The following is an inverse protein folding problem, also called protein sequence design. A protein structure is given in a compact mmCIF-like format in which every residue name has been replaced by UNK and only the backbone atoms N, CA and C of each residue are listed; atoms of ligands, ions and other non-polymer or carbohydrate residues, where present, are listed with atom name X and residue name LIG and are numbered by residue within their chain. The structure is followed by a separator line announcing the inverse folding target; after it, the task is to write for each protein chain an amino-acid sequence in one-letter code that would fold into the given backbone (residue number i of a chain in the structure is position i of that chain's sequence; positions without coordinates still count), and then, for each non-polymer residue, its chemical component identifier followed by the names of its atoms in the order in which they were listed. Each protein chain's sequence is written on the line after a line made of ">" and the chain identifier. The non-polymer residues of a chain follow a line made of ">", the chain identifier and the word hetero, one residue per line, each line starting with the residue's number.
data_IF_887098383141
#
_entry.id   IF_887098383141
#
_cell.length_a   1.000
_cell.length_b   1.000
_cell.length_c   1.000
_cell.angle_alpha   90.00
_cell.angle_beta   90.00
_cell.angle_gamma   90.00
#
_symmetry.space_group_name_H-M   'P 1'
#
loop_
_entity.id
_entity.type
_entity.pdbx_description
1 polymer ?
#
# COMPACT_ATOMS: atom_id res chain seq x y z
N UNK A 1 -25.47 -19.45 -24.85
CA UNK A 1 -24.14 -18.59 -24.08
C UNK A 1 -24.56 -18.25 -22.79
N UNK A 2 -23.89 -18.69 -22.01
CA UNK A 2 -23.63 -18.67 -20.39
C UNK A 2 -23.44 -16.94 -20.19
N UNK A 3 -24.01 -16.12 -19.97
CA UNK A 3 -23.73 -14.57 -19.41
C UNK A 3 -22.77 -15.12 -18.35
N UNK A 4 -21.28 -14.38 -18.80
CA UNK A 4 -20.53 -13.95 -17.70
C UNK A 4 -20.84 -12.66 -17.13
N UNK A 5 -21.12 -13.32 -15.47
CA UNK A 5 -21.72 -12.33 -14.49
C UNK A 5 -20.49 -11.46 -14.53
N UNK A 6 -19.97 -10.06 -14.31
CA UNK A 6 -19.24 -9.04 -13.80
C UNK A 6 -19.39 -8.55 -12.82
N UNK A 7 -18.54 -7.74 -12.10
CA UNK A 7 -18.96 -6.99 -11.07
C UNK A 7 -16.98 -6.21 -10.37
N UNK A 8 -17.93 -5.10 -9.83
CA UNK A 8 -16.22 -4.51 -9.12
C UNK A 8 -16.10 -5.03 -7.51
N UNK A 9 -15.01 -5.29 -7.32
CA UNK A 9 -15.19 -5.93 -5.80
C UNK A 9 -13.93 -5.34 -5.17
N UNK A 10 -13.56 -5.41 -4.19
CA UNK A 10 -12.51 -5.14 -3.19
C UNK A 10 -12.08 -6.67 -3.23
N UNK A 11 -10.46 -7.13 -3.79
CA UNK A 11 -10.26 -7.85 -3.48
C UNK A 11 -8.85 -8.04 -2.77
N UNK A 12 -8.78 -9.08 -1.44
CA UNK A 12 -7.49 -8.93 -1.03
C UNK A 12 -6.97 -10.69 -0.88
N UNK A 13 -5.53 -10.17 -1.54
CA UNK A 13 -4.57 -11.56 -1.33
C UNK A 13 -3.79 -11.49 -0.31
N UNK A 14 -4.19 -12.58 0.30
CA UNK A 14 -2.53 -12.76 1.18
C UNK A 14 -1.77 -14.08 1.40
N UNK A 15 -0.48 -14.22 1.77
CA UNK A 15 0.34 -15.52 1.70
C UNK A 15 1.29 -15.25 2.93
N UNK A 16 1.54 -16.41 3.56
CA UNK A 16 2.60 -16.66 4.34
C UNK A 16 3.88 -16.94 4.48
N UNK A 17 4.33 -15.51 5.13
CA UNK A 17 6.14 -15.69 4.09
C UNK A 17 7.24 -16.45 4.66
N UNK A 18 7.78 -17.44 3.68
CA UNK A 18 8.63 -18.74 3.92
C UNK A 18 8.05 -19.76 4.61
N UNK A 19 7.01 -19.79 4.46
CA UNK A 19 5.73 -20.83 5.12
C UNK A 19 6.58 -22.79 4.93
N UNK A 20 7.30 -22.57 3.19
CA UNK A 20 8.08 -23.71 3.15
C UNK A 20 9.22 -24.20 3.93
N UNK A 21 9.62 -23.05 4.52
CA UNK A 21 10.91 -23.14 5.17
C UNK A 21 10.33 -23.53 6.25
N UNK A 22 9.55 -22.99 7.36
CA UNK A 22 8.85 -23.15 8.42
C UNK A 22 8.28 -24.72 8.37
N UNK A 23 7.20 -25.14 7.28
CA UNK A 23 7.04 -26.66 7.09
C UNK A 23 8.78 -27.46 7.43
N UNK A 24 9.69 -27.08 6.82
CA UNK A 24 10.82 -27.90 6.43
C UNK A 24 11.48 -28.05 8.25
N UNK A 25 11.30 -27.27 9.06
CA UNK A 25 11.77 -27.48 10.48
C UNK A 25 11.06 -28.13 11.22
N UNK A 26 9.72 -28.00 11.20
CA UNK A 26 8.48 -28.23 11.69
C UNK A 26 7.38 -28.53 11.08
N UNK A 27 7.07 -29.63 10.72
CA UNK A 27 5.82 -29.25 9.70
C UNK A 27 4.36 -29.61 10.44
N UNK A 28 4.53 -30.66 11.36
CA UNK A 28 3.08 -30.71 12.33
C UNK A 28 2.62 -29.19 13.09
N UNK A 29 3.88 -28.75 13.54
CA UNK A 29 3.78 -27.36 14.36
C UNK A 29 3.30 -26.36 13.48
N UNK A 30 3.77 -25.93 12.29
CA UNK A 30 3.89 -24.95 11.43
C UNK A 30 2.17 -25.61 10.92
N UNK A 31 1.61 -26.53 10.23
CA UNK A 31 0.17 -26.94 9.81
C UNK A 31 -0.55 -26.64 11.09
N UNK A 32 -0.72 -27.13 12.29
CA UNK A 32 -1.40 -26.49 13.23
C UNK A 32 -1.11 -25.02 13.91
N UNK A 33 -0.66 -24.47 13.75
CA UNK A 33 -0.33 -23.19 14.11
C UNK A 33 -1.08 -22.29 12.92
N UNK A 34 -0.80 -22.81 11.59
CA UNK A 34 -1.55 -22.53 10.69
C UNK A 34 -2.95 -21.83 10.54
N UNK A 35 -3.61 -23.04 10.85
CA UNK A 35 -4.88 -23.80 11.49
C UNK A 35 -5.22 -22.74 12.41
N UNK A 36 -5.09 -22.80 13.61
CA UNK A 36 -5.46 -22.06 14.66
C UNK A 36 -5.21 -20.60 14.27
N UNK A 37 -4.53 -19.86 13.59
CA UNK A 37 -4.93 -18.33 12.89
C UNK A 37 -5.59 -18.31 12.41
N UNK A 38 -6.16 -19.33 11.31
CA UNK A 38 -7.40 -19.04 10.57
C UNK A 38 -8.48 -18.97 10.93
N UNK A 39 -8.68 -20.01 12.09
CA UNK A 39 -9.56 -19.94 12.83
C UNK A 39 -10.49 -19.27 13.94
N UNK A 40 -8.91 -18.55 14.84
CA UNK A 40 -9.06 -18.04 15.48
C UNK A 40 -9.06 -16.41 15.35
N UNK A 41 -8.17 -16.21 14.66
CA UNK A 41 -7.93 -14.79 14.17
C UNK A 41 -9.16 -14.70 12.52
N UNK A 42 -8.24 -14.97 11.60
CA UNK A 42 -8.58 -14.32 10.39
C UNK A 42 -9.73 -14.67 9.93
N UNK A 43 -10.51 -15.88 10.43
CA UNK A 43 -11.91 -16.25 10.02
C UNK A 43 -13.16 -15.26 10.75
N UNK A 44 -12.87 -15.22 11.89
CA UNK A 44 -13.76 -14.14 12.60
C UNK A 44 -13.73 -13.23 12.24
N UNK A 45 -12.52 -12.35 12.16
CA UNK A 45 -11.93 -10.95 12.00
C UNK A 45 -12.61 -10.12 10.37
N UNK A 46 -12.54 -11.69 9.48
CA UNK A 46 -13.09 -11.60 7.94
C UNK A 46 -14.48 -11.42 7.54
N UNK A 47 -15.35 -12.14 9.05
CA UNK A 47 -17.05 -11.98 8.82
C UNK A 47 -17.54 -10.90 9.10
N UNK A 48 -16.67 -10.33 10.63
CA UNK A 48 -16.34 -9.13 11.01
C UNK A 48 -16.97 -7.84 9.98
N UNK A 49 -15.99 -7.98 9.23
CA UNK A 49 -15.89 -6.94 7.92
C UNK A 49 -16.58 -7.29 6.69
N UNK A 50 -17.82 -8.46 7.04
CA UNK A 50 -18.31 -8.68 5.96
C UNK A 50 -18.02 -9.19 4.53
N UNK A 51 -16.49 -9.22 5.05
CA UNK A 51 -15.41 -10.57 3.76
C UNK A 51 -15.87 -11.86 3.90
N UNK A 52 -15.24 -12.53 2.49
CA UNK A 52 -16.11 -13.87 2.03
C UNK A 52 -14.42 -14.24 1.82
N UNK A 53 -14.16 -15.55 1.93
CA UNK A 53 -13.26 -16.21 1.58
C UNK A 53 -13.41 -16.72 0.27
N UNK A 54 -12.71 -16.80 -0.74
CA UNK A 54 -12.68 -17.26 -1.92
C UNK A 54 -12.04 -18.42 -2.17
N UNK A 55 -11.23 -18.52 -1.92
CA UNK A 55 -10.24 -19.74 -2.17
C UNK A 55 -8.89 -19.55 -0.59
N UNK A 56 -8.88 -20.96 -0.90
CA UNK A 56 -7.77 -20.95 0.45
C UNK A 56 -6.75 -22.05 -0.72
N UNK A 57 -5.28 -21.28 -0.37
CA UNK A 57 -4.33 -22.09 -1.56
C UNK A 57 -2.84 -21.89 -0.57
N UNK A 58 -3.10 -23.41 0.32
CA UNK A 58 -2.19 -23.50 0.80
C UNK A 58 -1.69 -22.45 2.38
N UNK A 59 -1.27 -22.02 1.87
CA UNK A 59 -0.34 -21.00 3.18
C UNK A 59 -0.93 -19.60 2.49
N UNK A 60 -1.57 -19.13 1.67
CA UNK A 60 -2.17 -18.46 1.30
C UNK A 60 -4.04 -18.26 1.28
N UNK A 61 -4.36 -17.04 1.58
CA UNK A 61 -5.86 -16.87 1.27
C UNK A 61 -6.14 -15.99 0.00
N UNK A 62 -7.33 -16.20 -1.05
CA UNK A 62 -7.97 -14.90 -1.52
C UNK A 62 -9.69 -14.72 -0.87
N UNK A 63 -9.64 -13.24 -0.62
CA UNK A 63 -10.99 -12.42 0.02
C UNK A 63 -11.23 -11.80 -0.88
N UNK A 64 -12.53 -11.52 -0.68
CA UNK A 64 -13.42 -10.40 -1.30
C UNK A 64 -14.29 -10.05 -0.17
N UNK A 65 -14.34 -8.74 -0.82
CA UNK A 65 -15.00 -7.62 0.42
C UNK A 65 -15.92 -6.43 -0.40
N UNK A 66 -17.10 -6.56 0.22
CA UNK A 66 -18.08 -5.45 -0.72
C UNK A 66 -17.47 -4.14 -0.21
N UNK A 67 -16.43 -3.83 0.78
CA UNK A 67 -16.44 -2.51 0.62
C UNK A 67 -14.39 -2.18 0.58
N UNK A 68 -14.14 -1.61 -0.04
CA UNK A 68 -12.54 -1.48 -0.41
C UNK A 68 -12.17 -0.69 1.33
N UNK A 69 -12.68 0.20 2.08
CA UNK A 69 -12.77 0.11 3.40
C UNK A 69 -12.39 -0.81 4.03
N UNK A 70 -13.78 -1.67 4.11
CA UNK A 70 -13.49 -2.96 5.03
C UNK A 70 -12.27 -3.63 4.86
N UNK A 71 -11.94 -4.07 3.32
CA UNK A 71 -10.70 -4.82 3.20
C UNK A 71 -9.71 -4.10 3.67
N UNK A 72 -9.17 -2.92 4.03
CA UNK A 72 -8.21 -2.25 4.41
C UNK A 72 -8.04 -2.40 5.58
N UNK A 73 -9.22 -2.02 6.24
CA UNK A 73 -9.55 -2.14 7.69
C UNK A 73 -9.39 -3.31 8.45
N UNK A 74 -9.73 -4.40 7.74
CA UNK A 74 -9.68 -5.75 7.71
C UNK A 74 -7.79 -6.27 7.92
N UNK A 75 -7.72 -5.98 6.62
CA UNK A 75 -5.99 -6.29 6.72
C UNK A 75 -5.28 -5.67 7.72
N UNK A 76 -5.34 -4.64 8.26
CA UNK A 76 -4.24 -3.53 9.17
C UNK A 76 -4.37 -4.26 10.48
N UNK A 77 -5.50 -4.60 10.93
CA UNK A 77 -6.06 -4.94 12.36
C UNK A 77 -5.47 -7.01 12.23
N UNK A 78 -6.06 -7.32 11.19
CA UNK A 78 -5.04 -8.46 11.26
C UNK A 78 -4.29 -8.54 11.29
N UNK A 79 -3.20 -7.96 10.58
CA UNK A 79 -1.78 -7.78 11.16
C UNK A 79 -1.29 -7.77 12.40
N UNK A 80 -2.26 -6.63 12.78
CA UNK A 80 -1.56 -6.24 13.89
C UNK A 80 -2.48 -7.19 15.45
N UNK A 81 -3.30 -8.54 14.81
CA UNK A 81 -3.53 -9.35 15.91
C UNK A 81 -2.50 -10.67 15.94
N UNK A 82 -1.63 -10.70 14.24
CA UNK A 82 -1.20 -11.91 14.09
C UNK A 82 0.12 -11.16 14.73
N UNK A 83 0.84 -9.98 14.66
CA UNK A 83 1.83 -9.93 15.53
C UNK A 83 1.55 -10.24 17.13
N UNK A 84 0.94 -9.69 17.42
CA UNK A 84 0.44 -9.69 18.97
C UNK A 84 0.26 -11.45 19.11
N UNK A 85 -0.26 -12.50 18.50
CA UNK A 85 -0.16 -13.53 18.82
C UNK A 85 1.04 -14.21 18.57
N UNK A 86 2.24 -13.32 17.34
CA UNK A 86 3.49 -13.97 17.11
C UNK A 86 4.46 -13.17 18.84
N UNK A 87 3.72 -12.26 19.32
CA UNK A 87 4.94 -11.44 20.42
C UNK A 87 5.38 -12.64 21.43
N UNK A 88 6.46 -13.03 21.81
CA UNK A 88 7.05 -13.71 22.79
C UNK A 88 7.39 -15.05 22.14
N UNK A 89 6.88 -15.59 20.58
CA UNK A 89 7.33 -16.52 20.08
C UNK A 89 8.50 -16.53 19.45
N UNK A 90 9.55 -17.72 19.05
CA UNK A 90 10.83 -17.01 18.40
C UNK A 90 10.59 -16.67 17.24
N UNK A 91 11.62 -16.22 16.68
CA UNK A 91 11.44 -15.19 15.76
C UNK A 91 11.37 -16.18 13.97
N UNK A 92 12.22 -17.56 14.46
CA UNK A 92 12.16 -18.79 13.40
C UNK A 92 10.96 -19.59 13.18
N UNK A 93 9.80 -19.48 14.03
CA UNK A 93 8.53 -19.94 14.36
C UNK A 93 7.23 -19.17 14.18
N UNK A 94 7.30 -17.85 13.66
CA UNK A 94 6.32 -16.68 13.35
C UNK A 94 5.87 -17.18 12.63
N UNK A 95 4.81 -17.10 12.10
CA UNK A 95 4.04 -16.68 10.48
C UNK A 95 3.65 -15.89 10.19
N UNK A 96 4.26 -14.89 9.40
CA UNK A 96 4.05 -13.13 8.93
C UNK A 96 3.05 -13.59 7.64
N UNK A 97 2.36 -12.21 7.69
CA UNK A 97 1.35 -12.91 6.57
C UNK A 97 2.10 -11.08 5.49
N UNK A 98 2.00 -11.18 4.14
CA UNK A 98 1.78 -10.66 3.15
C UNK A 98 0.76 -10.35 2.93
N UNK A 99 0.16 -8.63 2.28
CA UNK A 99 -1.27 -8.56 2.40
C UNK A 99 -0.88 -7.97 0.85
N UNK A 100 -2.02 -8.18 0.01
CA UNK A 100 -1.98 -7.41 -1.05
C UNK A 100 -4.30 -6.65 -1.56
N UNK A 101 -4.29 -5.51 -1.15
CA UNK A 101 -5.88 -5.01 -1.67
C UNK A 101 -5.53 -4.34 -3.09
N UNK A 102 -6.58 -5.11 -4.12
CA UNK A 102 -7.00 -3.91 -5.11
C UNK A 102 -8.28 -4.14 -5.18
N UNK A 103 -8.88 -2.61 -6.16
CA UNK A 103 -10.17 -2.80 -6.50
C UNK A 103 -10.33 -3.15 -7.93
N UNK A 104 -11.16 -4.15 -8.40
CA UNK A 104 -11.37 -4.36 -9.78
C UNK A 104 -12.45 -5.19 -10.14
N UNK A 105 -12.62 -5.39 -11.60
CA UNK A 105 -13.87 -5.86 -12.21
C UNK A 105 -13.06 -7.76 -11.60
N UNK A 106 -14.26 -8.50 -11.39
CA UNK A 106 -14.05 -9.78 -11.24
C UNK A 106 -14.81 -10.57 -12.20
N UNK A 107 -14.48 -11.57 -12.65
CA UNK A 107 -15.52 -12.49 -13.54
C UNK A 107 -16.11 -13.73 -12.45
N UNK A 108 -17.72 -13.89 -12.05
CA UNK A 108 -17.74 -14.86 -11.07
C UNK A 108 -18.22 -16.22 -11.83
N UNK A 109 -17.87 -17.25 -11.20
CA UNK A 109 -17.74 -18.75 -11.73
C UNK A 109 -17.95 -19.32 -10.36
N UNK A 110 -19.29 -19.56 -10.36
CA UNK A 110 -20.00 -20.26 -8.87
C UNK A 110 -19.30 -19.30 -7.79
N UNK A 111 -18.69 -20.07 -6.84
CA UNK A 111 -17.94 -19.20 -5.82
C UNK A 111 -16.43 -18.55 -5.83
N UNK A 112 -15.81 -18.72 -7.35
CA UNK A 112 -14.69 -18.47 -7.20
C UNK A 112 -14.92 -17.19 -8.07
N UNK A 113 -13.77 -16.49 -7.69
CA UNK A 113 -13.67 -14.76 -8.51
C UNK A 113 -11.93 -15.52 -9.44
N UNK A 114 -12.63 -14.81 -10.76
CA UNK A 114 -11.34 -14.76 -11.66
C UNK A 114 -11.37 -13.42 -12.25
N UNK A 115 -9.90 -12.96 -13.19
CA UNK A 115 -9.58 -11.64 -13.92
C UNK A 115 -8.35 -11.30 -13.51
N UNK A 116 -8.53 -9.66 -14.17
CA UNK A 116 -7.24 -9.00 -13.76
C UNK A 116 -7.16 -8.25 -12.37
N UNK A 117 -8.54 -8.01 -11.73
CA UNK A 117 -8.38 -7.74 -10.76
C UNK A 117 -7.80 -8.60 -9.64
N UNK A 118 -8.28 -9.46 -9.53
CA UNK A 118 -7.56 -10.52 -8.68
C UNK A 118 -6.07 -10.95 -8.50
N UNK A 119 -5.59 -10.84 -10.62
CA UNK A 119 -3.78 -10.73 -10.40
C UNK A 119 -2.95 -9.60 -10.12
N UNK A 120 -4.00 -8.16 -10.37
CA UNK A 120 -3.43 -7.17 -9.49
C UNK A 120 -2.83 -7.43 -7.72
N UNK A 121 -4.10 -7.86 -6.68
CA UNK A 121 -4.40 -7.62 -5.99
C UNK A 121 -2.45 -9.04 -5.19
N UNK A 122 -2.98 -10.50 -6.23
CA UNK A 122 -1.80 -11.36 -5.95
C UNK A 122 -0.50 -10.70 -6.19
N UNK A 123 -0.06 -9.91 -7.20
CA UNK A 123 0.91 -9.04 -7.37
C UNK A 123 1.66 -7.95 -6.76
N UNK A 124 0.37 -7.16 -5.83
CA UNK A 124 0.70 -6.49 -4.96
C UNK A 124 1.24 -6.93 -3.60
N UNK A 125 0.48 -8.39 -2.88
CA UNK A 125 0.82 -9.11 -2.11
C UNK A 125 2.23 -9.70 -2.23
N UNK A 126 3.03 -9.96 -3.47
CA UNK A 126 3.84 -10.45 -3.57
C UNK A 126 4.97 -9.52 -3.50
N UNK A 127 4.70 -7.98 -4.02
CA UNK A 127 5.71 -7.02 -3.37
C UNK A 127 5.72 -6.70 -1.93
N UNK A 128 4.48 -6.58 -1.35
CA UNK A 128 4.57 -6.67 -0.07
C UNK A 128 5.53 -6.82 0.73
N UNK A 129 6.43 -6.36 2.36
CA UNK A 129 6.98 -6.58 2.96
C UNK A 129 6.04 -7.32 4.00
N UNK A 130 6.70 -8.08 4.79
CA UNK A 130 6.24 -9.35 5.88
C UNK A 130 5.78 -8.29 6.32
N UNK A 131 4.17 -8.66 7.51
CA UNK A 131 3.41 -8.00 8.13
C UNK A 131 3.39 -6.58 7.71
N UNK A 132 3.21 -6.29 6.12
CA UNK A 132 2.42 -5.15 5.52
C UNK A 132 1.83 -5.21 4.68
N UNK A 133 0.70 -4.35 4.33
CA UNK A 133 -0.49 -4.17 3.50
C UNK A 133 0.02 -3.32 2.01
N UNK A 134 0.07 -4.07 0.87
CA UNK A 134 0.46 -2.57 -0.38
C UNK A 134 -1.11 -2.67 -0.76
N UNK A 135 -1.07 -1.92 -1.48
CA UNK A 135 -3.04 -1.29 -1.83
C UNK A 135 -2.19 -0.40 -3.56
N UNK A 136 -3.17 -1.49 -4.46
CA UNK A 136 -3.22 -0.03 -5.41
C UNK A 136 -3.66 1.29 -5.44
N UNK A 137 -3.85 2.16 -6.38
CA UNK A 137 -3.89 3.51 -6.77
C UNK A 137 -4.91 3.83 -6.57
N UNK A 138 -6.12 2.75 -7.17
CA UNK A 138 -7.69 2.92 -6.65
C UNK A 138 -8.13 2.57 -5.52
N UNK A 139 -7.46 1.70 -4.88
CA UNK A 139 -7.52 1.54 -3.41
C UNK A 139 -7.36 2.32 -2.75
N UNK A 140 -6.27 3.36 -2.33
CA UNK A 140 -5.49 4.74 -2.07
C UNK A 140 -6.94 5.82 -2.18
N UNK A 141 -6.96 5.90 -3.25
CA UNK A 141 -7.76 7.10 -3.67
C UNK A 141 -9.41 6.37 -2.88
N UNK A 142 -10.43 5.41 -3.18
CA UNK A 142 -11.19 5.40 -2.42
C UNK A 142 -10.94 5.16 -0.92
N UNK A 143 -10.05 5.24 -0.26
CA UNK A 143 -9.62 5.50 1.45
C UNK A 143 -9.87 6.67 1.91
N UNK A 144 -9.04 7.71 1.06
CA UNK A 144 -8.79 9.09 1.50
C UNK A 144 -9.77 9.63 1.73
N UNK A 145 -9.81 10.24 2.94
CA UNK A 145 -10.31 11.00 4.12
C UNK A 145 -11.48 10.01 4.96
N UNK A 146 -11.21 8.62 4.72
CA UNK A 146 -12.01 8.04 5.45
C UNK A 146 -11.25 6.57 6.50
N UNK A 147 -10.00 6.69 6.55
CA UNK A 147 -8.63 6.05 7.25
C UNK A 147 -8.01 6.91 7.68
N UNK A 148 -7.38 6.90 9.07
CA UNK A 148 -6.46 7.82 9.28
C UNK A 148 -5.01 6.98 8.78
N UNK A 149 -5.16 5.89 8.24
CA UNK A 149 -3.92 5.16 8.05
C UNK A 149 -3.05 5.76 7.24
N UNK A 150 -2.03 5.54 7.40
CA UNK A 150 -0.73 6.52 7.22
C UNK A 150 -0.07 5.21 5.52
N UNK A 151 0.21 5.74 4.41
CA UNK A 151 0.72 5.03 3.37
C UNK A 151 1.97 5.41 2.68
N UNK A 152 3.01 4.88 2.46
CA UNK A 152 4.16 5.09 2.08
C UNK A 152 3.83 5.22 0.68
N UNK A 153 4.17 5.91 -0.93
CA UNK A 153 4.05 5.76 -1.82
C UNK A 153 5.40 5.07 -2.47
N UNK A 154 5.02 3.97 -3.06
CA UNK A 154 5.92 3.38 -3.24
C UNK A 154 6.50 3.39 -5.52
N UNK A 155 5.52 5.05 -5.89
CA UNK A 155 6.16 5.21 -6.92
C UNK A 155 4.96 3.43 -7.93
N UNK A 156 5.08 3.59 -9.25
CA UNK A 156 4.70 2.95 -10.13
C UNK A 156 5.63 1.92 -10.36
N UNK A 157 4.82 0.73 -10.40
CA UNK A 157 5.67 -0.95 -10.08
C UNK A 157 5.39 -1.72 -11.13
N UNK A 158 6.68 -2.14 -11.80
CA UNK A 158 6.17 -2.81 -12.78
C UNK A 158 5.87 -4.60 -12.26
N UNK A 159 4.33 -4.80 -12.57
CA UNK A 159 3.90 -5.92 -11.98
C UNK A 159 3.83 -7.19 -12.91
N UNK A 160 4.25 -8.11 -12.95
CA UNK A 160 4.70 -9.55 -13.74
C UNK A 160 3.64 -10.23 -14.45
N UNK A 161 3.00 -9.85 -15.66
CA UNK A 161 1.96 -10.26 -16.69
C UNK A 161 0.78 -8.63 -16.34
N UNK A 162 1.17 -7.74 -16.03
CA UNK A 162 0.56 -6.34 -16.21
C UNK A 162 1.00 -5.29 -17.15
N UNK A 163 0.66 -4.95 -18.37
CA UNK A 163 1.27 -4.42 -19.04
C UNK A 163 1.58 -2.64 -18.92
N UNK A 164 0.57 -2.61 -17.95
CA UNK A 164 0.92 -1.34 -17.33
C UNK A 164 1.16 -0.85 -16.01
N UNK A 165 2.28 -0.10 -15.16
CA UNK A 165 2.81 0.05 -14.13
C UNK A 165 1.84 0.53 -13.06
N UNK A 166 1.52 -0.26 -12.07
CA UNK A 166 0.47 0.50 -11.12
C UNK A 166 1.26 0.89 -9.97
N UNK A 167 0.61 2.17 -9.77
CA UNK A 167 1.31 2.79 -8.49
C UNK A 167 0.76 2.24 -7.34
N UNK A 168 1.60 1.85 -6.69
CA UNK A 168 1.18 1.23 -4.89
C UNK A 168 1.59 2.12 -4.14
N UNK A 169 0.88 1.34 -3.08
CA UNK A 169 1.23 2.09 -1.56
C UNK A 169 1.01 1.38 -0.78
N UNK A 170 2.20 1.56 0.12
CA UNK A 170 2.39 0.34 1.33
C UNK A 170 2.02 0.73 2.78
N UNK A 171 1.43 0.36 3.55
CA UNK A 171 1.31 0.48 4.89
C UNK A 171 1.79 -0.89 5.60
N UNK A 172 2.45 0.01 6.85
CA UNK A 172 3.42 -0.91 7.84
C UNK A 172 2.80 -0.53 9.44
N UNK A 173 2.67 -1.77 10.11
CA UNK A 173 2.45 -1.44 11.45
C UNK A 173 4.06 -0.55 12.12
N UNK A 174 2.98 0.43 13.04
CA UNK A 174 4.10 1.12 14.10
C UNK A 174 5.21 2.05 12.68
N UNK A 175 4.37 2.52 11.80
CA UNK A 175 4.81 3.34 10.67
C UNK A 175 4.24 4.77 11.63
N UNK A 176 5.32 4.97 12.44
CA UNK A 176 4.63 6.30 12.36
C UNK A 176 4.57 7.34 11.29
N UNK A 177 4.10 8.42 11.20
CA UNK A 177 4.06 8.80 9.64
C UNK A 177 5.52 9.61 9.79
N UNK A 178 6.22 8.48 8.62
CA UNK A 178 7.79 8.77 8.06
C UNK A 178 7.40 10.33 7.98
N UNK A 179 7.74 11.37 9.43
CA UNK A 179 7.82 12.39 9.40
C UNK A 179 7.30 13.30 7.93
N UNK A 180 5.56 13.12 8.56
CA UNK A 180 5.42 14.43 6.93
C UNK A 180 5.69 14.92 6.61
N UNK A 181 6.56 14.86 5.13
CA UNK A 181 7.38 16.11 5.02
C UNK A 181 7.02 17.16 5.41
N UNK A 182 6.85 17.89 6.18
CA UNK A 182 6.05 19.33 6.85
C UNK A 182 6.01 20.13 5.13
N UNK A 183 4.63 19.81 5.26
CA UNK A 183 4.15 20.30 3.54
C UNK A 183 5.02 21.50 3.64
N UNK A 184 6.09 21.36 2.47
CA UNK A 184 6.85 22.85 2.15
C UNK A 184 6.00 23.77 2.44
N UNK A 185 6.51 24.35 3.44
CA UNK A 185 5.58 26.15 3.33
C UNK A 185 6.73 27.06 2.70
N UNK A 186 6.43 26.93 1.25
CA UNK A 186 7.19 27.86 0.77
C UNK A 186 6.31 29.26 0.83
N UNK A 187 7.07 30.57 1.16
CA UNK A 187 6.45 31.72 1.36
C UNK A 187 7.27 32.50 0.31
N UNK A 188 6.35 32.35 -0.60
CA UNK A 188 6.32 33.49 -1.81
C UNK A 188 6.27 34.55 -1.35
N UNK A 189 7.60 35.48 -2.04
CA UNK A 189 8.06 36.64 -1.72
C UNK A 189 7.80 37.64 -2.99
N UNK A 190 8.31 39.09 -3.19
CA UNK A 190 8.21 39.66 -3.68
C UNK A 190 9.27 40.48 -3.87
N UNK A 191 10.24 40.81 -4.81
CA UNK A 191 11.58 41.63 -4.49
C UNK A 191 11.33 42.78 -6.00
N UNK A 192 11.91 43.77 -5.93
CA UNK A 192 11.88 45.04 -6.96
C UNK A 192 12.87 44.92 -7.35
N UNK A 193 13.64 44.54 -8.48
CA UNK A 193 14.39 44.79 -9.16
C UNK A 193 14.84 45.99 -9.82
N UNK A 194 16.33 46.79 -10.11
CA UNK A 194 16.32 48.12 -10.53
C UNK A 194 16.08 48.66 -11.47
N UNK A 195 15.56 47.89 -12.70
CA UNK A 195 14.53 48.09 -13.56
C UNK A 195 12.66 48.63 -13.19
N UNK A 196 12.48 48.18 -11.71
CA UNK A 196 11.06 48.25 -11.75
C UNK A 196 10.62 47.31 -11.72
N UNK A 197 11.08 45.61 -12.42
CA UNK A 197 10.37 44.47 -12.46
C UNK A 197 10.06 43.94 -11.07
N UNK A 198 8.76 43.53 -10.77
CA UNK A 198 8.88 42.59 -9.52
C UNK A 198 9.23 41.13 -9.98
N UNK A 199 9.58 40.77 -8.62
CA UNK A 199 10.56 39.42 -9.00
C UNK A 199 9.94 38.97 -8.03
N UNK A 200 8.98 37.40 -8.14
CA UNK A 200 8.58 36.31 -7.03
C UNK A 200 9.69 35.28 -7.02
N UNK A 201 10.24 35.37 -5.39
CA UNK A 201 11.28 34.31 -4.94
C UNK A 201 10.56 33.52 -3.80
N UNK A 202 10.75 32.46 -3.30
CA UNK A 202 10.57 31.28 -2.86
C UNK A 202 12.47 31.33 -1.74
N UNK A 203 12.26 30.66 -0.53
CA UNK A 203 13.52 30.00 0.16
C UNK A 203 12.99 29.45 0.88
N UNK A 204 14.01 28.22 0.79
CA UNK A 204 13.50 27.09 1.54
C UNK A 204 14.90 26.49 2.23
N UNK A 205 14.90 26.13 3.54
CA UNK A 205 16.10 25.51 4.01
C UNK A 205 17.04 26.32 4.77
N UNK A 206 17.54 25.99 5.31
CA UNK A 206 18.65 26.66 6.89
C UNK A 206 20.37 26.43 6.04
N UNK A 207 20.42 25.74 5.00
CA UNK A 207 21.57 25.66 4.43
C UNK A 207 22.64 26.63 4.15
N UNK A 208 23.80 26.41 2.91
CA UNK A 208 24.31 27.72 2.04
C UNK A 208 23.17 27.59 1.21
N UNK A 209 22.87 29.47 0.81
CA UNK A 209 22.12 29.70 -0.21
C UNK A 209 22.52 28.75 -1.48
N UNK A 210 21.48 27.71 -2.14
CA UNK A 210 21.64 27.54 -3.31
C UNK A 210 20.38 28.41 -4.57
N UNK A 211 21.29 29.17 -5.64
CA UNK A 211 19.68 29.77 -6.04
C UNK A 211 19.69 29.38 -7.46
N UNK A 212 18.41 28.75 -7.70
CA UNK A 212 17.59 28.26 -8.68
C UNK A 212 16.70 28.99 -9.74
N UNK A 213 18.00 29.89 -10.81
CA UNK A 213 17.22 30.87 -11.73
C UNK A 213 15.73 29.96 -12.81
N UNK A 214 14.63 30.81 -12.72
CA UNK A 214 13.63 30.17 -13.31
C UNK A 214 14.38 29.81 -14.99
N UNK A 215 13.30 28.85 -15.33
CA UNK A 215 13.54 28.80 -16.68
C UNK A 215 12.10 29.47 -17.23
N UNK A 216 12.02 29.36 -18.48
CA UNK A 216 10.30 30.18 -19.00
C UNK A 216 9.74 28.60 -18.85
N UNK A 217 8.55 28.56 -18.43
CA UNK A 217 7.58 28.08 -17.79
C UNK A 217 7.55 27.45 -16.57
N UNK A 218 8.56 28.16 -15.60
CA UNK A 218 8.20 27.57 -14.31
C UNK A 218 7.30 28.39 -13.31
N UNK A 219 6.52 27.77 -12.50
CA UNK A 219 6.01 27.80 -11.44
C UNK A 219 6.21 27.51 -10.13
N UNK A 220 6.43 28.86 -9.09
CA UNK A 220 6.96 28.32 -7.73
C UNK A 220 6.03 27.28 -7.16
N UNK A 221 4.94 27.14 -6.79
CA UNK A 221 4.00 26.25 -6.26
C UNK A 221 4.44 24.84 -6.89
N UNK A 222 3.98 24.85 -8.63
CA UNK A 222 3.74 23.71 -9.07
C UNK A 222 5.15 22.46 -9.19
N UNK A 223 6.30 23.75 -9.45
CA UNK A 223 7.50 23.12 -9.26
C UNK A 223 7.80 21.57 -8.24
N UNK A 224 7.14 21.92 -7.26
CA UNK A 224 7.37 21.19 -6.01
C UNK A 224 6.36 20.03 -6.33
N UNK A 225 5.03 20.01 -6.96
CA UNK A 225 4.47 19.39 -7.25
C UNK A 225 4.96 17.89 -8.77
N UNK A 226 5.46 18.95 -9.55
CA UNK A 226 6.06 18.56 -10.70
C UNK A 226 6.95 16.86 -10.77
N UNK A 227 6.37 15.97 -11.33
CA UNK A 227 7.37 15.13 -11.62
C UNK A 227 8.61 14.81 -11.80
N UNK A 228 8.48 15.80 -12.64
CA UNK A 228 10.45 16.41 -13.00
C UNK A 228 11.26 16.79 -11.85
N UNK A 229 10.41 18.02 -11.66
CA UNK A 229 11.11 18.68 -10.43
C UNK A 229 11.39 18.21 -8.47
N UNK A 230 10.41 17.83 -8.23
CA UNK A 230 10.00 17.82 -6.82
C UNK A 230 10.91 16.95 -6.31
N UNK A 231 11.82 15.66 -6.67
CA UNK A 231 12.92 14.93 -6.33
C UNK A 231 13.91 15.48 -6.11
N UNK A 232 14.10 16.08 -7.08
CA UNK A 232 15.34 16.96 -6.84
C UNK A 232 14.94 18.34 -6.20
N UNK A 233 14.48 19.18 -6.02
CA UNK A 233 13.95 20.10 -4.88
C UNK A 233 14.12 19.08 -3.29
N UNK A 234 13.34 18.33 -2.90
CA UNK A 234 13.80 17.63 -2.08
C UNK A 234 14.75 17.23 -1.54
N UNK A 235 15.71 16.76 -2.56
CA UNK A 235 17.10 16.33 -2.25
C UNK A 235 17.82 17.87 -1.57
N UNK A 236 18.26 18.48 -2.87
CA UNK A 236 18.65 19.83 -2.41
C UNK A 236 18.33 20.43 -0.77
N UNK A 237 17.06 19.96 -0.61
CA UNK A 237 16.78 20.83 0.88
C UNK A 237 17.08 19.67 2.03
N UNK A 238 17.57 18.86 1.96
CA UNK A 238 18.05 17.84 3.05
C UNK A 238 19.66 18.07 3.76
N UNK A 239 20.30 18.57 2.93
CA UNK A 239 21.24 19.56 3.34
C UNK A 239 21.29 21.02 3.81
#
# INVERSE_FOLDING_TARGET
>A
MATVQRRLSAILAADAVGYSKLIRSDESGTVAAMKRLQSDIIHPMLAEHSGRIVKLMGDGLLAEFPSVVEAVTFAVECQAALEADAAGKPAESRIQFRMGVNLGDVIIDGDDIQGDGVNVAARLEGICEPAGLCISDLVYQAIDGKTDLIFQDLGGQELKNIETPIRVWQWRQGASPAKAETPVEQQIKFCTASDGTNIAYAAIGQGPPLVKAPNWMNHLEYDWQSPVWRHVLRELRRD
#
